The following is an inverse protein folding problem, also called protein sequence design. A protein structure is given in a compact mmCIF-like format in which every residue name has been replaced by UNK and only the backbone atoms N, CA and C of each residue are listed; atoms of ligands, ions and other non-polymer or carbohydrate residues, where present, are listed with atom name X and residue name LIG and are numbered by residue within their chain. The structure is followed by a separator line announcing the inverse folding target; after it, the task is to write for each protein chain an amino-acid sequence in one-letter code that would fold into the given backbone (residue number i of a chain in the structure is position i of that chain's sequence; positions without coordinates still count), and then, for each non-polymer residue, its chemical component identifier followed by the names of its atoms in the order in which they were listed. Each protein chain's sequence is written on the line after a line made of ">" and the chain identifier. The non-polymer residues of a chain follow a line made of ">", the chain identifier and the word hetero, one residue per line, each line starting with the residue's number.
data_IF_758879798576
#
_entry.id   IF_758879798576
#
_cell.length_a   1.000
_cell.length_b   1.000
_cell.length_c   1.000
_cell.angle_alpha   90.00
_cell.angle_beta   90.00
_cell.angle_gamma   90.00
#
_symmetry.space_group_name_H-M   'P 1'
#
loop_
_entity.id
_entity.type
_entity.pdbx_description
1 polymer ?
#
# COMPACT_ATOMS: atom_id res chain seq x y z
N UNK A 1 7.10 15.15 -1.10
CA UNK A 1 5.86 15.32 -1.77
C UNK A 1 6.97 14.99 -3.36
N UNK A 2 8.08 16.35 -3.65
CA UNK A 2 8.81 16.54 -4.59
C UNK A 2 9.53 15.30 -5.60
N UNK A 3 10.16 14.40 -4.64
CA UNK A 3 10.82 13.35 -5.27
C UNK A 3 9.83 12.27 -5.82
N UNK A 4 8.70 12.07 -5.11
CA UNK A 4 7.71 11.47 -5.95
C UNK A 4 6.93 11.47 -7.17
N UNK A 5 6.62 12.36 -7.07
CA UNK A 5 6.18 13.25 -8.47
C UNK A 5 7.23 13.30 -9.61
N UNK A 6 8.76 13.87 -9.38
CA UNK A 6 9.59 13.62 -10.62
C UNK A 6 9.83 12.19 -10.82
N UNK A 7 9.66 10.92 -9.84
CA UNK A 7 9.69 9.75 -10.12
C UNK A 7 8.63 9.26 -10.91
N UNK A 8 7.63 9.52 -10.29
CA UNK A 8 6.34 8.89 -11.43
C UNK A 8 6.60 9.73 -12.82
N UNK A 9 6.81 10.77 -12.68
CA UNK A 9 7.39 11.43 -14.22
C UNK A 9 8.53 10.36 -15.20
N UNK A 10 9.49 10.34 -14.45
CA UNK A 10 10.59 9.43 -14.76
C UNK A 10 9.86 7.90 -15.06
N UNK A 11 9.40 7.62 -14.41
CA UNK A 11 8.59 6.20 -14.60
C UNK A 11 8.06 6.34 -15.85
N UNK A 12 6.92 7.40 -16.17
CA UNK A 12 6.04 7.25 -17.02
C UNK A 12 7.32 7.72 -18.72
N UNK A 13 7.86 8.48 -18.30
CA UNK A 13 9.21 8.47 -19.86
C UNK A 13 10.28 7.23 -20.09
N UNK A 14 10.15 6.69 -18.89
CA UNK A 14 11.03 5.32 -19.22
C UNK A 14 10.44 4.40 -19.29
N UNK A 15 9.33 3.69 -19.12
CA UNK A 15 8.39 2.72 -19.45
C UNK A 15 7.20 2.83 -20.10
N UNK A 16 6.67 4.02 -20.06
CA UNK A 16 5.37 4.18 -21.41
C UNK A 16 6.59 4.97 -22.61
N UNK A 17 7.02 5.85 -22.49
CA UNK A 17 7.22 6.53 -23.41
C UNK A 17 8.68 5.94 -24.43
N UNK A 18 9.91 5.82 -23.80
CA UNK A 18 10.68 4.74 -24.14
C UNK A 18 10.58 3.02 -24.08
N UNK A 19 10.45 2.53 -23.61
CA UNK A 19 10.09 1.04 -23.61
C UNK A 19 8.74 0.59 -24.44
N UNK A 20 7.41 1.81 -24.07
CA UNK A 20 6.49 0.89 -24.64
C UNK A 20 5.67 0.08 -24.37
N UNK A 21 6.10 -0.33 -22.99
CA UNK A 21 5.36 -2.25 -21.91
C UNK A 21 4.50 -1.76 -21.33
N UNK A 22 3.79 -0.53 -21.76
CA UNK A 22 2.34 -0.54 -20.08
C UNK A 22 1.56 0.26 -21.42
N UNK A 23 0.11 0.38 -21.43
CA UNK A 23 -0.49 1.04 -22.11
C UNK A 23 -0.47 2.29 -21.52
N UNK A 24 -1.45 3.14 -21.53
CA UNK A 24 -1.64 4.96 -21.55
C UNK A 24 -1.53 4.65 -19.82
N UNK A 25 -0.39 5.68 -19.45
CA UNK A 25 -0.58 5.63 -17.56
C UNK A 25 -1.94 6.33 -17.24
N UNK A 26 -2.48 7.43 -18.30
CA UNK A 26 -3.72 7.94 -17.53
C UNK A 26 -4.93 7.46 -17.38
N UNK A 27 -5.34 7.69 -16.43
CA UNK A 27 -6.94 7.10 -16.23
C UNK A 27 -7.31 5.64 -15.39
N UNK A 28 -8.30 4.73 -15.82
CA UNK A 28 -8.36 3.50 -15.61
C UNK A 28 -8.82 2.43 -16.41
N UNK A 29 -8.92 3.07 -17.70
CA UNK A 29 -8.96 2.32 -18.77
C UNK A 29 -8.77 2.98 -20.07
N UNK A 30 -8.45 2.27 -20.88
CA UNK A 30 -8.67 2.86 -22.56
C UNK A 30 -9.22 3.59 -22.78
N UNK A 31 -8.93 4.66 -23.57
CA UNK A 31 -9.80 5.75 -23.95
C UNK A 31 -11.22 5.17 -24.00
N UNK A 32 -11.31 4.70 -25.12
CA UNK A 32 -12.57 4.14 -25.97
C UNK A 32 -13.44 2.81 -25.05
N UNK A 33 -12.93 2.38 -23.76
CA UNK A 33 -13.57 1.43 -23.81
C UNK A 33 -14.44 1.78 -22.05
N UNK A 34 -16.08 1.87 -22.58
CA UNK A 34 -17.13 1.95 -21.13
C UNK A 34 -16.70 1.27 -20.05
N UNK A 35 -16.68 2.11 -19.09
CA UNK A 35 -16.62 1.47 -17.36
C UNK A 35 -17.87 0.13 -17.96
N UNK A 36 -17.64 -0.98 -17.41
CA UNK A 36 -18.62 -1.91 -17.16
C UNK A 36 -19.37 -1.68 -16.45
N UNK A 37 -21.03 -1.56 -16.43
CA UNK A 37 -21.79 -1.34 -15.26
C UNK A 37 -21.70 -2.68 -14.15
N UNK A 38 -21.42 -2.21 -13.15
CA UNK A 38 -21.57 -3.08 -12.09
C UNK A 38 -21.74 -2.88 -10.53
N UNK A 39 -22.31 -3.79 -10.01
CA UNK A 39 -22.78 -3.40 -8.59
C UNK A 39 -21.88 -2.75 -7.55
N UNK A 40 -20.51 -3.15 -7.72
CA UNK A 40 -19.54 -2.50 -6.58
C UNK A 40 -18.71 -1.30 -7.17
N UNK A 41 -18.39 -0.94 -8.20
CA UNK A 41 -18.08 0.29 -8.67
C UNK A 41 -16.09 -0.05 -9.30
N UNK A 42 -16.24 -1.06 -8.70
CA UNK A 42 -14.42 -1.62 -8.17
C UNK A 42 -14.01 -2.27 -9.78
N UNK A 43 -13.57 -1.59 -10.95
CA UNK A 43 -13.26 -1.73 -12.00
C UNK A 43 -12.80 -3.34 -11.98
N UNK A 44 -11.75 -3.69 -11.48
CA UNK A 44 -11.12 -5.06 -11.57
C UNK A 44 -12.18 -6.29 -10.96
N UNK A 45 -12.81 -5.97 -10.23
CA UNK A 45 -14.16 -6.39 -9.61
C UNK A 45 -15.12 -6.72 -11.04
N UNK A 46 -15.64 -5.92 -10.92
CA UNK A 46 -16.34 -5.33 -12.02
C UNK A 46 -16.19 -6.50 -13.61
N UNK A 47 -14.81 -5.97 -13.83
CA UNK A 47 -15.07 -6.97 -15.12
C UNK A 47 -14.51 -8.52 -15.26
N UNK A 48 -14.00 -8.77 -13.65
CA UNK A 48 -13.81 -10.01 -13.49
C UNK A 48 -15.46 -10.84 -13.47
N UNK A 49 -16.39 -10.17 -12.67
CA UNK A 49 -17.91 -11.04 -12.79
C UNK A 49 -18.39 -10.75 -14.09
N UNK A 50 -18.09 -9.61 -15.03
CA UNK A 50 -18.91 -9.70 -16.29
C UNK A 50 -18.00 -10.65 -17.44
N UNK A 51 -16.80 -11.58 -16.95
CA UNK A 51 -16.19 -12.33 -17.52
C UNK A 51 -15.49 -11.65 -18.59
N UNK A 52 -15.11 -9.95 -18.42
CA UNK A 52 -14.43 -9.52 -19.81
C UNK A 52 -13.03 -9.21 -19.10
N UNK A 53 -12.35 -10.59 -19.52
CA UNK A 53 -10.60 -10.29 -20.12
C UNK A 53 -9.81 -9.31 -20.39
N UNK A 54 -10.84 -8.90 -21.59
CA UNK A 54 -9.78 -7.61 -22.43
C UNK A 54 -9.61 -6.74 -21.39
N UNK A 55 -11.26 -5.79 -20.67
CA UNK A 55 -10.89 -4.89 -19.90
C UNK A 55 -10.19 -5.21 -19.05
N UNK A 56 -10.13 -6.26 -17.95
CA UNK A 56 -9.34 -6.29 -17.04
C UNK A 56 -7.98 -6.38 -17.37
N UNK A 57 -7.71 -6.97 -18.36
CA UNK A 57 -6.10 -6.78 -19.00
C UNK A 57 -5.62 -5.29 -19.00
N UNK A 58 -6.30 -4.18 -19.11
CA UNK A 58 -6.23 -2.97 -19.63
C UNK A 58 -5.86 -2.69 -18.32
N UNK A 59 -7.09 -2.56 -17.44
CA UNK A 59 -7.08 -1.92 -15.55
C UNK A 59 -6.29 -2.51 -15.35
N UNK A 60 -5.82 -4.03 -15.34
CA UNK A 60 -4.41 -3.95 -15.11
C UNK A 60 -2.91 -3.24 -15.59
N UNK A 61 -3.49 -3.07 -16.46
CA UNK A 61 -1.85 -2.58 -17.42
C UNK A 61 -2.27 -1.33 -16.78
N UNK A 62 -3.42 -0.17 -16.61
CA UNK A 62 -3.43 0.96 -15.89
C UNK A 62 -2.91 1.65 -14.53
N UNK A 63 -3.05 0.11 -13.53
CA UNK A 63 -2.50 0.19 -12.31
C UNK A 63 -1.13 0.02 -11.83
N UNK A 64 -0.44 -0.84 -13.16
CA UNK A 64 0.75 -1.13 -12.91
C UNK A 64 2.11 0.09 -13.12
N UNK A 65 2.01 1.09 -13.34
CA UNK A 65 2.76 2.37 -13.33
C UNK A 65 2.21 3.02 -12.19
N UNK A 66 0.85 3.80 -11.49
CA UNK A 66 1.03 3.92 -10.46
C UNK A 66 1.29 2.88 -9.36
N UNK A 67 1.51 2.02 -9.24
CA UNK A 67 1.50 0.85 -8.11
C UNK A 67 3.06 0.59 -7.69
N UNK A 68 4.00 0.66 -9.27
CA UNK A 68 5.70 0.92 -9.01
C UNK A 68 6.09 2.37 -8.61
N UNK A 69 5.45 3.27 -8.78
CA UNK A 69 5.22 4.57 -8.42
C UNK A 69 5.40 4.37 -6.74
N UNK A 70 4.56 3.90 -6.24
CA UNK A 70 4.17 3.87 -5.03
C UNK A 70 5.37 3.19 -4.44
N UNK A 71 5.13 1.79 -4.69
CA UNK A 71 6.27 0.59 -4.45
C UNK A 71 7.62 1.06 -4.30
N UNK A 72 8.48 1.64 -5.37
CA UNK A 72 9.36 2.24 -5.12
C UNK A 72 10.10 3.14 -4.08
N UNK A 73 9.07 3.60 -3.56
CA UNK A 73 8.96 5.21 -2.60
C UNK A 73 9.19 4.69 -1.32
N UNK A 74 8.26 3.38 -1.03
CA UNK A 74 7.91 2.78 0.21
C UNK A 74 8.56 1.54 0.52
N UNK A 75 9.23 0.94 -0.88
CA UNK A 75 9.82 -0.10 -0.40
C UNK A 75 11.33 -0.08 0.06
N UNK A 76 12.04 0.76 -0.39
CA UNK A 76 13.20 0.56 0.69
C UNK A 76 13.08 1.22 2.03
N UNK A 77 12.35 1.75 2.89
CA UNK A 77 12.16 2.71 3.92
C UNK A 77 11.49 0.73 4.90
N UNK A 78 10.81 0.78 4.14
CA UNK A 78 10.01 -0.85 4.93
C UNK A 78 11.28 -2.22 4.87
N UNK A 79 12.37 -2.21 3.89
CA UNK A 79 13.36 -3.47 4.10
C UNK A 79 14.09 -2.88 4.33
N UNK A 80 14.82 -1.08 4.88
CA UNK A 80 15.79 -0.94 5.67
C UNK A 80 15.11 -1.11 7.30
N UNK A 81 14.15 -1.16 7.48
CA UNK A 81 13.35 -1.18 9.16
C UNK A 81 13.30 -2.47 8.96
N UNK A 82 13.11 -3.56 8.31
CA UNK A 82 13.05 -5.32 8.61
C UNK A 82 14.11 -5.22 8.71
N UNK A 83 14.91 -5.06 7.68
CA UNK A 83 16.24 -5.50 7.90
C UNK A 83 17.03 -5.16 9.59
N UNK A 84 16.67 -4.00 9.59
CA UNK A 84 17.18 -3.55 11.38
C UNK A 84 16.54 -4.22 12.81
N UNK A 85 15.37 -4.26 12.39
CA UNK A 85 14.77 -5.03 13.29
C UNK A 85 15.09 -6.60 13.46
N UNK A 86 15.16 -7.55 12.10
CA UNK A 86 15.56 -8.91 12.31
C UNK A 86 17.47 -8.74 12.92
N UNK A 87 18.64 -7.87 12.49
CA UNK A 87 19.41 -7.91 13.10
C UNK A 87 19.77 -7.71 14.25
N UNK A 88 18.48 -7.06 14.88
CA UNK A 88 18.75 -6.98 16.26
C UNK A 88 18.20 -7.84 16.65
N UNK A 89 17.15 -8.94 16.79
CA UNK A 89 16.25 -9.87 17.15
C UNK A 89 17.28 -11.02 16.85
N UNK A 90 18.24 -10.74 16.08
CA UNK A 90 19.13 -11.93 16.09
C UNK A 90 20.05 -11.85 16.69
N UNK A 91 20.57 -10.96 17.46
CA UNK A 91 21.53 -10.59 18.25
C UNK A 91 21.26 -10.74 19.39
N UNK A 92 19.78 -10.96 19.85
CA UNK A 92 19.43 -10.92 21.17
C UNK A 92 20.14 -12.49 21.99
N UNK A 93 19.91 -12.34 23.09
CA UNK A 93 20.41 -13.42 24.03
C UNK A 93 19.72 -14.47 24.02
N UNK A 94 18.51 -14.26 24.10
CA UNK A 94 17.75 -15.61 23.65
C UNK A 94 17.79 -16.66 22.68
N UNK A 95 17.70 -15.72 21.22
CA UNK A 95 18.61 -16.14 20.16
C UNK A 95 19.89 -16.89 20.20
N UNK A 96 20.81 -16.33 20.73
CA UNK A 96 21.84 -17.03 20.60
C UNK A 96 21.78 -18.19 21.67
N UNK A 97 21.07 -17.95 22.79
CA UNK A 97 20.90 -19.34 24.36
C UNK A 97 20.10 -20.29 23.20
N UNK A 98 18.90 -19.83 22.25
CA UNK A 98 18.26 -20.95 21.60
C UNK A 98 19.65 -21.41 20.53
N UNK A 99 20.46 -20.81 19.74
CA UNK A 99 21.60 -21.73 19.06
C UNK A 99 22.31 -22.67 19.40
N UNK A 100 22.67 -22.31 20.77
CA UNK A 100 23.75 -23.01 21.82
C UNK A 100 23.13 -24.22 21.93
N UNK A 101 21.70 -24.16 22.34
CA UNK A 101 20.93 -24.98 22.81
C UNK A 101 20.98 -26.25 21.41
N UNK A 102 21.03 -25.59 20.11
CA UNK A 102 21.14 -26.66 19.11
C UNK A 102 19.92 -26.83 17.99
N UNK A 103 18.97 -25.77 18.25
CA UNK A 103 17.64 -25.26 17.35
C UNK A 103 18.29 -24.77 16.02
N UNK A 104 17.51 -25.62 15.01
CA UNK A 104 17.59 -25.01 13.04
C UNK A 104 17.64 -23.71 13.08
N UNK A 105 18.40 -23.13 12.47
CA UNK A 105 17.89 -22.38 12.20
C UNK A 105 17.21 -21.33 10.96
N UNK A 106 16.49 -22.41 10.02
CA UNK A 106 15.17 -22.13 9.71
C UNK A 106 14.04 -21.90 11.21
N UNK A 107 13.86 -23.35 12.40
CA UNK A 107 12.82 -22.96 12.79
C UNK A 107 13.16 -21.34 14.15
N UNK A 108 14.31 -21.17 14.23
CA UNK A 108 14.86 -19.93 14.79
C UNK A 108 14.57 -18.56 14.14
N UNK A 109 14.42 -18.50 12.80
CA UNK A 109 14.09 -17.45 11.93
C UNK A 109 12.49 -16.85 11.98
N UNK A 110 11.50 -18.19 11.16
CA UNK A 110 10.54 -18.15 11.01
C UNK A 110 9.31 -17.98 12.46
N UNK A 111 10.01 -18.81 13.47
CA UNK A 111 9.10 -19.11 14.82
C UNK A 111 9.38 -18.08 15.63
N UNK A 112 10.74 -17.31 15.96
CA UNK A 112 11.34 -16.58 16.89
C UNK A 112 12.16 -15.72 16.80
N UNK A 113 12.41 -15.33 15.45
CA UNK A 113 12.97 -14.36 15.25
C UNK A 113 12.14 -13.44 14.49
N UNK A 114 11.10 -14.19 13.70
CA UNK A 114 10.35 -12.89 12.38
C UNK A 114 9.16 -12.49 13.07
N UNK A 115 8.21 -12.86 14.29
CA UNK A 115 7.36 -12.31 14.85
C UNK A 115 7.75 -11.28 15.85
N UNK A 116 8.84 -11.38 16.71
CA UNK A 116 9.61 -10.67 17.36
C UNK A 116 9.84 -9.13 16.21
N UNK A 117 10.86 -9.31 15.61
CA UNK A 117 11.22 -8.21 14.48
C UNK A 117 9.78 -7.98 13.83
N UNK A 118 8.41 -8.10 13.69
CA UNK A 118 6.83 -7.65 12.84
C UNK A 118 6.73 -6.95 13.64
N UNK A 119 7.51 -6.50 15.16
CA UNK A 119 6.41 -5.39 16.32
C UNK A 119 6.64 -4.01 15.79
N UNK A 120 7.76 -3.95 15.40
CA UNK A 120 8.26 -2.30 14.48
C UNK A 120 7.61 -2.43 13.39
N UNK A 121 7.77 -3.42 12.54
CA UNK A 121 7.13 -3.29 11.51
C UNK A 121 5.92 -2.98 11.45
N UNK A 122 4.88 -3.41 11.98
CA UNK A 122 3.32 -3.82 12.27
C UNK A 122 2.93 -1.84 11.96
N UNK A 123 3.61 -1.92 13.09
CA UNK A 123 3.09 0.13 13.68
C UNK A 123 3.53 0.85 12.15
N UNK A 124 4.79 0.88 11.78
CA UNK A 124 5.24 1.64 10.57
C UNK A 124 3.71 1.48 9.15
N UNK A 125 3.95 0.20 8.75
CA UNK A 125 2.94 -0.18 7.98
C UNK A 125 1.85 0.61 8.69
N UNK A 126 1.30 0.80 9.61
CA UNK A 126 0.34 1.65 9.78
C UNK A 126 -0.08 2.77 9.38
N UNK A 127 1.10 3.50 9.94
CA UNK A 127 1.19 4.39 9.39
C UNK A 127 1.79 5.27 7.85
N UNK A 128 2.24 4.43 7.11
CA UNK A 128 2.46 4.46 5.99
C UNK A 128 0.90 3.89 5.04
N UNK A 129 0.23 3.38 5.89
CA UNK A 129 -1.06 3.23 5.12
C UNK A 129 -2.00 4.01 5.25
N UNK A 130 -1.96 4.94 6.61
CA UNK A 130 -2.38 6.04 6.48
C UNK A 130 -1.96 7.37 6.08
N UNK A 131 -0.55 7.52 5.62
CA UNK A 131 -0.13 7.98 4.68
C UNK A 131 -0.46 7.84 3.21
N UNK A 132 -1.09 6.73 2.87
CA UNK A 132 -1.69 7.00 1.32
C UNK A 132 -2.69 7.00 1.50
N UNK A 133 -3.65 6.85 2.02
CA UNK A 133 -5.19 7.37 2.29
C UNK A 133 -5.65 8.34 2.51
N UNK A 134 -4.72 9.58 3.13
CA UNK A 134 -4.68 10.61 3.22
C UNK A 134 -4.43 11.17 2.04
N UNK A 135 -4.41 10.48 0.91
CA UNK A 135 -4.59 10.85 -0.52
C UNK A 135 -2.94 10.87 -1.08
N UNK A 136 -2.28 9.63 -1.73
CA UNK A 136 -0.87 10.62 -2.35
C UNK A 136 -1.79 11.34 -3.45
N UNK A 137 -2.62 12.62 -3.35
CA UNK A 137 -3.45 13.46 -4.18
C UNK A 137 -2.12 13.67 -5.73
N UNK A 138 -1.38 14.27 -5.55
CA UNK A 138 -0.01 14.34 -6.76
C UNK A 138 0.25 13.18 -7.75
N UNK A 139 0.22 11.74 -7.11
CA UNK A 139 0.64 10.63 -7.93
C UNK A 139 -1.40 10.10 -8.69
N UNK A 140 -2.16 10.71 -7.14
CA UNK A 140 -3.53 10.51 -8.34
C UNK A 140 -3.27 11.45 -9.10
N UNK A 141 -3.17 12.76 -9.41
CA UNK A 141 -3.69 13.72 -10.32
C UNK A 141 -2.36 13.27 -11.78
N UNK A 142 -0.99 12.82 -11.39
CA UNK A 142 -0.10 12.55 -12.14
C UNK A 142 -0.26 11.40 -13.14
N UNK A 143 -1.45 10.20 -12.59
CA UNK A 143 -2.06 9.22 -13.43
C UNK A 143 -3.47 9.75 -13.56
N UNK A 144 -4.04 10.69 -13.56
CA UNK A 144 -5.48 10.91 -13.75
C UNK A 144 -6.61 9.81 -13.06
N UNK A 145 -5.92 9.65 -11.72
CA UNK A 145 -6.40 8.33 -11.55
C UNK A 145 -7.61 8.81 -10.16
N UNK A 146 -9.23 8.81 -10.01
CA UNK A 146 -10.02 9.38 -9.40
C UNK A 146 -9.93 8.29 -8.11
N UNK A 147 -9.26 9.34 -7.49
CA UNK A 147 -9.20 8.77 -5.98
C UNK A 147 -9.82 9.72 -5.26
N UNK A 148 -9.36 9.14 -3.33
CA UNK A 148 -10.49 10.03 -2.37
C UNK A 148 -9.71 10.85 -2.04
N UNK A 149 -8.22 11.05 -2.33
CA UNK A 149 -7.17 12.39 -2.25
C UNK A 149 -7.85 13.42 -3.17
N UNK A 150 -7.57 13.53 -4.44
CA UNK A 150 -8.25 13.92 -5.42
C UNK A 150 -9.64 14.57 -5.04
N UNK A 151 -10.65 13.35 -5.00
CA UNK A 151 -11.85 14.25 -4.64
C UNK A 151 -11.62 15.01 -3.35
N UNK A 152 -11.15 15.13 -2.27
CA UNK A 152 -10.63 16.01 -1.53
C UNK A 152 -10.29 16.87 -1.88
N UNK A 153 -9.32 17.15 -2.54
CA UNK A 153 -8.36 18.17 -3.18
C UNK A 153 -9.67 19.15 -4.26
N UNK A 154 -10.45 18.35 -4.97
CA UNK A 154 -11.45 19.08 -5.82
C UNK A 154 -12.58 19.94 -4.67
N UNK A 155 -12.83 19.66 -3.86
CA UNK A 155 -13.86 19.71 -2.88
C UNK A 155 -13.39 21.13 -2.10
N UNK A 156 -11.83 20.86 -1.98
CA UNK A 156 -11.22 22.47 -1.44
C UNK A 156 -11.20 23.39 -2.30
N UNK A 157 -10.78 23.17 -3.24
CA UNK A 157 -10.70 23.92 -4.21
C UNK A 157 -12.43 24.61 -4.50
N UNK A 158 -13.22 24.13 -4.45
CA UNK A 158 -14.99 24.58 -4.72
C UNK A 158 -15.12 25.06 -3.37
N UNK A 159 -14.66 25.10 -2.23
CA UNK A 159 -14.48 25.32 -1.15
C UNK A 159 -16.23 24.92 -0.49
N UNK A 160 -16.82 23.48 -1.04
CA UNK A 160 -17.44 22.92 -0.16
C UNK A 160 -16.87 22.40 1.21
N UNK A 161 -17.17 23.03 2.07
CA UNK A 161 -16.75 22.18 3.25
C UNK A 161 -17.69 21.33 3.76
N UNK A 162 -18.27 20.90 3.56
CA UNK A 162 -19.41 19.26 3.40
C UNK A 162 -18.92 18.21 3.26
N UNK A 163 -18.37 18.49 1.94
CA UNK A 163 -17.87 16.96 1.47
C UNK A 163 -15.98 17.13 2.04
N UNK A 164 -15.82 18.16 2.33
CA UNK A 164 -14.59 18.31 2.32
C UNK A 164 -14.80 17.57 4.55
N UNK A 165 -15.50 17.87 5.05
CA UNK A 165 -15.64 17.13 6.56
C UNK A 165 -15.94 15.80 6.20
N UNK A 166 -16.58 15.11 5.11
CA UNK A 166 -17.27 14.08 5.12
C UNK A 166 -15.90 13.37 5.08
N UNK A 167 -15.16 13.77 3.94
CA UNK A 167 -13.98 13.21 3.73
C UNK A 167 -12.69 13.15 4.71
N UNK A 168 -12.75 14.17 5.59
CA UNK A 168 -12.09 13.55 7.01
C UNK A 168 -12.33 12.87 8.27
N UNK A 169 -13.69 12.37 7.99
CA UNK A 169 -14.57 11.70 9.05
C UNK A 169 -14.30 10.91 8.03
N UNK A 170 -13.98 10.32 6.87
CA UNK A 170 -14.25 8.66 6.13
C UNK A 170 -12.49 8.26 6.79
N UNK A 171 -11.79 9.24 6.77
CA UNK A 171 -10.62 8.68 6.46
C UNK A 171 -10.37 9.16 7.99
N UNK A 172 -10.70 9.37 9.11
CA UNK A 172 -10.63 9.12 10.37
C UNK A 172 -11.05 7.70 10.94
N UNK A 173 -12.25 7.23 10.87
CA UNK A 173 -12.75 5.97 10.53
C UNK A 173 -11.79 4.56 10.23
N UNK A 174 -11.49 5.15 9.01
CA UNK A 174 -10.54 4.27 8.37
C UNK A 174 -9.22 4.19 9.19
N UNK A 175 -8.55 5.26 9.50
CA UNK A 175 -7.37 5.00 10.24
C UNK A 175 -7.85 4.49 11.38
N UNK A 176 -8.95 4.46 12.38
CA UNK A 176 -8.84 3.51 13.54
C UNK A 176 -9.25 2.31 13.26
N UNK A 177 -9.92 2.00 12.25
CA UNK A 177 -10.13 0.59 11.82
C UNK A 177 -9.04 -0.13 11.49
N UNK A 178 -8.05 0.54 10.99
CA UNK A 178 -6.28 0.03 10.28
C UNK A 178 -5.50 -0.13 11.38
N UNK A 179 -5.66 1.08 12.45
CA UNK A 179 -5.27 0.76 13.94
C UNK A 179 -5.56 -0.40 14.96
N UNK A 180 -6.92 -0.59 14.40
CA UNK A 180 -7.56 -1.93 15.27
C UNK A 180 -7.08 -2.99 14.32
N UNK A 181 -7.18 -3.31 13.29
CA UNK A 181 -6.91 -4.37 12.32
C UNK A 181 -5.17 -4.57 12.56
N UNK A 182 -4.41 -3.27 13.20
CA UNK A 182 -2.99 -3.74 13.46
C UNK A 182 -2.31 -4.71 15.23
N UNK A 183 -4.05 -3.94 15.65
CA UNK A 183 -4.05 -4.26 17.06
C UNK A 183 -3.80 -5.60 16.94
N UNK A 184 -5.04 -6.23 16.86
CA UNK A 184 -5.43 -7.47 15.91
C UNK A 184 -4.18 -8.43 15.35
N UNK A 185 -3.78 -8.22 14.74
CA UNK A 185 -2.82 -8.42 14.16
C UNK A 185 -1.28 -8.50 15.38
N UNK A 186 -1.39 -7.32 15.82
CA UNK A 186 -0.45 -7.36 16.73
C UNK A 186 -0.71 -8.98 17.96
N UNK A 187 -1.36 -9.31 18.57
CA UNK A 187 -1.90 -10.26 19.47
C UNK A 187 -2.18 -11.75 18.47
N UNK A 188 -2.39 -12.01 17.73
CA UNK A 188 -2.10 -12.77 16.47
C UNK A 188 -0.62 -13.40 17.13
N UNK A 189 -0.04 -12.31 16.22
CA UNK A 189 1.75 -12.78 16.30
C UNK A 189 2.42 -12.95 17.16
N UNK A 190 2.38 -12.69 18.54
CA UNK A 190 2.48 -12.56 19.71
C UNK A 190 1.45 -13.20 21.07
N UNK A 191 1.26 -14.37 21.01
CA UNK A 191 0.34 -14.63 21.70
C UNK A 191 0.43 -14.44 23.56
N UNK A 192 2.09 -14.01 23.73
CA UNK A 192 2.39 -14.06 24.94
C UNK A 192 2.00 -12.60 25.47
N UNK A 193 1.46 -11.90 24.62
CA UNK A 193 0.78 -10.68 25.36
C UNK A 193 -1.08 -11.46 25.99
N UNK A 194 -1.09 -12.23 25.49
CA UNK A 194 -2.44 -12.63 25.92
C UNK A 194 -2.46 -13.01 27.73
N UNK A 195 -1.29 -12.76 28.43
CA UNK A 195 -1.51 -12.89 30.04
C UNK A 195 -1.33 -11.80 30.76
N UNK A 196 -2.72 -10.97 31.05
CA UNK A 196 -2.85 -9.50 31.48
C UNK A 196 -4.39 -10.16 32.19
#
# INVERSE_FOLDING_TARGET
>A
SVAIFWLGLMLIYLIYFKLRAVPDPMGRLAPLMEKPPGPTGLLLIDTLVHADFEKFRSAIGHLVLPAITLATVLTPTIAKMVRAAMINVLQSDFIQTARAIGLSTGRLIWHDALPNAMIPILTTMGIVLAYLMAGNVLVEMLFAWPGIGYYAWSALMSNDFDSIQGFILLIACMYVFINLVIDILYSVIDPRIRLG
#
